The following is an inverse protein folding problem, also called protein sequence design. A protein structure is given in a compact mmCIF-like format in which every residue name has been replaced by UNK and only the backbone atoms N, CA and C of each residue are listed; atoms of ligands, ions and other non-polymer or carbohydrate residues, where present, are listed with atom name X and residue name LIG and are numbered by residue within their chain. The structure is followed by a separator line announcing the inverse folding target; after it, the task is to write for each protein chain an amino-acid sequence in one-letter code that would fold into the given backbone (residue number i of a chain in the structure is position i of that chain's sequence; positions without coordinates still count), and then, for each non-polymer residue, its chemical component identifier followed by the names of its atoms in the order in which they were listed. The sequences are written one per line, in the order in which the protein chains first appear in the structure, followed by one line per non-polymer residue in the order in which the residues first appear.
data_IF_010470257221
#
_entry.id   IF_010470257221
#
_cell.length_a   1.000
_cell.length_b   1.000
_cell.length_c   1.000
_cell.angle_alpha   90.00
_cell.angle_beta   90.00
_cell.angle_gamma   90.00
#
_symmetry.space_group_name_H-M   'P 1'
#
loop_
_entity.id
_entity.type
_entity.pdbx_description
1 polymer ?
#
# COMPACT_ATOMS: atom_id res chain seq x y z
N UNK A 1 -11.34 11.51 -3.44
CA UNK A 1 -10.78 10.35 -4.13
C UNK A 1 -11.56 9.21 -2.99
N UNK A 2 -12.23 7.75 -3.37
CA UNK A 2 -12.77 6.99 -2.73
C UNK A 2 -11.26 6.19 -1.62
N UNK A 3 -11.96 5.67 -0.25
CA UNK A 3 -11.06 4.79 0.56
C UNK A 3 -10.88 3.66 -0.91
N UNK A 4 -11.08 3.12 -1.32
CA UNK A 4 -10.32 1.76 -2.26
C UNK A 4 -9.63 2.62 -3.16
N UNK A 5 -9.54 3.45 -3.56
CA UNK A 5 -8.79 3.86 -5.11
C UNK A 5 -7.73 4.76 -4.33
N UNK A 6 -7.58 5.33 -2.98
CA UNK A 6 -6.42 5.75 -2.34
C UNK A 6 -5.84 4.53 -1.84
N UNK A 7 -5.87 3.69 -1.28
CA UNK A 7 -5.93 1.82 -1.21
C UNK A 7 -4.73 1.50 -2.58
N UNK A 8 -5.75 1.55 -3.26
CA UNK A 8 -5.33 1.12 -4.43
C UNK A 8 -4.10 1.84 -5.21
N UNK A 9 -3.88 3.24 -5.09
CA UNK A 9 -3.16 4.12 -5.35
C UNK A 9 -1.61 3.73 -4.21
N UNK A 10 -1.75 3.37 -3.18
CA UNK A 10 -0.41 3.05 -2.41
C UNK A 10 -0.49 1.59 -2.66
N UNK A 11 -1.12 0.90 -2.84
CA UNK A 11 -0.37 -0.79 -3.75
C UNK A 11 0.39 -0.38 -4.98
N UNK A 12 -0.17 0.70 -5.89
CA UNK A 12 1.01 0.95 -7.37
C UNK A 12 1.92 1.53 -6.60
N UNK A 13 2.17 2.88 -5.79
CA UNK A 13 3.19 3.09 -5.55
C UNK A 13 4.24 2.48 -5.10
N UNK A 14 4.01 1.51 -3.92
CA UNK A 14 5.20 0.71 -3.22
C UNK A 14 5.45 -0.30 -4.36
N UNK A 15 4.66 -0.61 -5.28
CA UNK A 15 4.92 -1.70 -6.62
C UNK A 15 5.99 -1.08 -7.64
N UNK A 16 5.93 0.31 -7.34
CA UNK A 16 6.94 1.17 -8.17
C UNK A 16 8.14 1.03 -7.75
N UNK A 17 7.84 1.83 -6.72
CA UNK A 17 8.98 1.60 -5.38
C UNK A 17 9.87 0.29 -5.42
N UNK A 18 9.43 -0.66 -5.39
CA UNK A 18 9.73 -1.97 -5.01
C UNK A 18 10.60 -2.65 -6.63
N UNK A 19 9.76 -2.06 -7.58
CA UNK A 19 10.16 -2.24 -9.15
C UNK A 19 11.99 -1.80 -9.29
N UNK A 20 11.81 -0.67 -9.08
CA UNK A 20 12.89 0.77 -9.05
C UNK A 20 13.74 0.78 -7.79
N UNK A 21 14.82 -0.44 -7.99
CA UNK A 21 15.89 -0.62 -6.84
C UNK A 21 16.91 0.53 -7.05
N UNK A 22 16.98 1.20 -8.07
CA UNK A 22 17.93 2.31 -8.43
C UNK A 22 17.83 3.46 -7.62
N UNK A 23 16.68 3.98 -8.19
CA UNK A 23 16.38 5.08 -7.32
C UNK A 23 15.16 5.72 -5.99
N UNK A 24 16.08 6.23 -5.28
CA UNK A 24 15.29 6.93 -4.13
C UNK A 24 13.23 7.03 -4.38
N UNK A 25 12.74 5.94 -2.79
CA UNK A 25 11.58 6.18 -3.14
C UNK A 25 11.00 7.46 -3.06
N UNK A 26 11.27 8.94 -2.64
CA UNK A 26 11.35 10.31 -2.95
C UNK A 26 10.91 10.18 -4.36
N UNK A 27 12.05 10.02 -5.14
CA UNK A 27 11.98 10.50 -6.78
C UNK A 27 10.54 9.88 -7.17
N UNK A 28 10.61 8.10 -6.91
CA UNK A 28 9.48 7.41 -7.44
C UNK A 28 7.69 8.22 -7.33
N UNK A 29 8.12 8.76 -5.82
CA UNK A 29 6.77 9.15 -5.18
C UNK A 29 6.35 10.15 -6.13
N UNK A 30 7.81 11.40 -6.63
CA UNK A 30 7.17 12.36 -7.09
C UNK A 30 7.23 12.50 -8.96
N UNK A 31 7.77 11.50 -9.16
CA UNK A 31 7.14 11.01 -10.55
C UNK A 31 5.88 10.60 -10.32
N UNK A 32 5.40 9.51 -9.80
CA UNK A 32 4.24 8.72 -9.48
C UNK A 32 2.49 10.22 -9.57
N UNK A 33 3.08 10.88 -8.48
CA UNK A 33 1.82 12.11 -8.13
C UNK A 33 2.15 13.05 -9.30
N UNK A 34 3.19 13.53 -10.09
CA UNK A 34 3.15 13.92 -11.49
C UNK A 34 2.22 13.71 -12.41
N UNK A 35 2.50 12.29 -12.54
CA UNK A 35 1.53 11.71 -13.38
C UNK A 35 -0.17 11.46 -13.47
N UNK A 36 -0.58 11.84 -11.83
CA UNK A 36 -1.98 11.79 -11.34
C UNK A 36 -2.10 13.35 -11.00
N UNK A 37 -2.34 13.98 -12.13
CA UNK A 37 -2.83 15.50 -11.55
C UNK A 37 -3.48 15.22 -11.01
N UNK A 38 -4.44 14.69 -11.38
CA UNK A 38 -6.48 14.71 -11.54
C UNK A 38 -6.22 14.47 -9.09
N UNK A 39 -5.21 13.72 -8.99
CA UNK A 39 -5.46 13.32 -7.34
C UNK A 39 -5.09 14.47 -6.48
N UNK A 40 -5.83 15.27 -5.59
CA UNK A 40 -5.89 16.13 -4.75
C UNK A 40 -4.53 16.31 -3.74
N UNK A 41 -4.35 16.95 -3.08
CA UNK A 41 -3.54 17.14 -1.88
C UNK A 41 -3.15 16.42 -0.58
N UNK A 42 -5.09 16.43 -0.13
CA UNK A 42 -5.18 15.32 1.13
C UNK A 42 -5.03 14.03 0.69
N UNK A 43 -5.70 13.43 -0.30
CA UNK A 43 -5.59 12.19 -0.94
C UNK A 43 -3.72 12.12 -1.33
N UNK A 44 -3.16 12.39 -1.48
CA UNK A 44 -1.75 12.28 -1.83
C UNK A 44 -0.77 12.07 -0.41
N UNK A 45 -1.38 12.90 0.23
CA UNK A 45 -0.97 12.88 1.53
C UNK A 45 -1.50 11.38 2.15
N UNK A 46 -2.75 10.91 1.98
CA UNK A 46 -3.28 9.61 2.28
C UNK A 46 -2.40 8.25 1.99
N UNK A 47 -2.24 8.45 0.50
CA UNK A 47 -1.47 7.46 -0.29
C UNK A 47 -0.11 7.47 0.23
N UNK A 48 0.97 8.65 0.60
CA UNK A 48 1.88 8.78 1.02
C UNK A 48 2.13 8.33 2.82
N UNK A 49 1.48 8.88 3.34
CA UNK A 49 1.31 8.25 4.88
C UNK A 49 1.18 6.54 5.24
N UNK A 50 0.50 6.00 3.70
CA UNK A 50 0.62 4.44 4.08
C UNK A 50 1.49 4.00 3.28
N UNK A 51 1.93 4.45 2.36
CA UNK A 51 3.53 3.81 1.59
C UNK A 51 4.24 3.80 2.68
N UNK A 52 4.63 4.99 3.68
CA UNK A 52 5.48 4.98 4.18
C UNK A 52 5.52 4.18 5.31
N UNK A 53 4.57 4.15 5.86
CA UNK A 53 4.06 2.82 6.95
C UNK A 53 4.33 1.71 6.83
N UNK A 54 4.17 1.34 5.38
CA UNK A 54 4.54 0.21 4.97
C UNK A 54 6.18 0.29 4.84
N UNK A 55 6.50 1.08 4.45
CA UNK A 55 8.22 0.76 4.38
C UNK A 55 9.13 1.06 5.18
N UNK A 56 8.29 1.34 5.90
CA UNK A 56 8.99 1.48 7.89
C UNK A 56 9.20 0.59 8.46
N UNK A 57 8.21 -0.36 8.03
CA UNK A 57 7.67 -1.51 8.79
C UNK A 57 7.62 -2.92 7.86
N UNK A 58 8.20 -2.77 6.52
CA UNK A 58 8.05 -3.73 5.67
C UNK A 58 8.85 -5.03 6.46
N UNK A 59 9.84 -5.47 6.87
CA UNK A 59 9.86 -7.25 7.51
C UNK A 59 9.34 -7.50 8.85
N UNK A 60 8.67 -6.24 9.25
CA UNK A 60 7.77 -6.64 10.34
C UNK A 60 6.74 -7.10 9.79
N UNK A 61 5.78 -6.85 8.71
CA UNK A 61 4.59 -6.86 7.46
C UNK A 61 4.76 -8.53 6.97
N UNK A 62 6.13 -8.74 6.50
CA UNK A 62 6.40 -9.51 5.78
C UNK A 62 6.77 -10.59 7.04
N UNK A 63 7.24 -10.76 7.90
CA UNK A 63 7.29 -11.85 9.06
C UNK A 63 5.80 -12.09 9.66
N UNK A 64 4.62 -11.16 9.38
CA UNK A 64 3.29 -11.61 9.96
C UNK A 64 2.55 -11.90 8.73
N UNK A 65 2.68 -11.62 7.64
CA UNK A 65 2.05 -12.26 6.43
C UNK A 65 2.79 -13.95 6.17
N UNK A 66 4.03 -14.06 6.45
CA UNK A 66 4.73 -15.25 6.16
C UNK A 66 4.05 -16.12 6.93
N UNK A 67 3.40 -15.74 8.22
CA UNK A 67 3.10 -16.88 8.63
C UNK A 67 2.09 -17.10 9.22
N UNK A 68 1.24 -16.37 8.16
CA UNK A 68 -0.45 -16.44 8.30
C UNK A 68 -0.34 -17.28 6.35
N UNK A 69 -0.32 -16.56 5.43
CA UNK A 69 0.41 -17.13 4.17
C UNK A 69 1.77 -17.67 3.94
N UNK A 70 2.13 -18.88 4.13
CA UNK A 70 3.33 -19.58 3.78
C UNK A 70 3.47 -19.07 1.98
N UNK A 71 2.82 -19.52 1.65
CA UNK A 71 2.93 -19.77 0.34
C UNK A 71 2.01 -19.00 -1.06
N UNK A 72 2.58 -18.07 -1.88
CA UNK A 72 2.02 -17.54 -2.69
C UNK A 72 2.18 -16.38 -2.22
N UNK A 73 2.54 -15.80 -1.64
CA UNK A 73 2.47 -14.27 -0.65
C UNK A 73 3.45 -13.18 -1.82
N UNK A 74 4.60 -13.70 -2.33
CA UNK A 74 5.36 -12.87 -3.15
C UNK A 74 4.77 -12.47 -4.27
N UNK A 75 3.96 -12.54 -5.27
CA UNK A 75 3.02 -12.32 -5.94
C UNK A 75 2.18 -11.33 -5.91
N UNK A 76 2.02 -10.89 -4.28
CA UNK A 76 0.98 -9.96 -4.32
C UNK A 76 1.34 -9.31 -2.79
N UNK A 77 2.88 -9.33 -2.82
CA UNK A 77 3.27 -8.59 -1.57
C UNK A 77 3.07 -7.53 -0.65
N UNK A 78 2.62 -6.57 -2.20
CA UNK A 78 2.53 -4.91 -2.03
C UNK A 78 0.90 -4.88 -1.25
N UNK A 79 -0.02 -5.58 -1.73
CA UNK A 79 -1.73 -5.92 -1.56
C UNK A 79 -1.41 -6.39 -0.02
N UNK A 80 -0.84 -7.03 0.25
CA UNK A 80 -0.92 -7.91 1.71
C UNK A 80 -0.31 -6.77 2.55
N UNK A 81 1.00 -6.43 1.96
CA UNK A 81 1.38 -5.51 3.34
C UNK A 81 0.49 -4.22 3.28
N UNK A 82 -0.14 -3.79 2.55
CA UNK A 82 -1.22 -2.61 2.36
C UNK A 82 -2.34 -3.29 3.80
N UNK A 83 -2.50 -3.92 3.82
CA UNK A 83 -3.78 -4.93 4.28
C UNK A 83 -3.62 -5.70 5.34
N UNK A 84 -1.85 -5.77 5.82
CA UNK A 84 -1.54 -5.89 6.89
C UNK A 84 -1.53 -4.26 7.58
N UNK A 85 -0.93 -3.59 7.57
CA UNK A 85 -0.71 -2.42 7.77
C UNK A 85 -1.88 -1.75 7.99
N UNK A 86 -3.22 -1.98 7.15
CA UNK A 86 -4.61 -1.36 7.83
C UNK A 86 -4.57 -1.89 9.09
N UNK A 87 -4.72 -3.34 9.58
CA UNK A 87 -5.28 -3.63 10.31
C UNK A 87 -3.91 -3.49 11.46
N UNK A 88 -3.11 -3.51 11.58
CA UNK A 88 -1.86 -3.67 12.61
C UNK A 88 -0.95 -2.51 13.18
N UNK A 89 -1.39 -1.48 11.74
CA UNK A 89 -1.17 -0.29 12.25
C UNK A 89 -1.80 1.29 12.61
N UNK A 90 -2.95 0.51 11.49
CA UNK A 90 -3.68 1.78 11.64
C UNK A 90 -5.05 1.30 12.57
N UNK A 91 -5.23 0.50 12.79
CA UNK A 91 -6.36 -0.85 13.76
C UNK A 91 -7.75 -0.74 13.00
N UNK A 92 -7.77 -0.70 11.56
CA UNK A 92 -9.11 -1.29 10.99
C UNK A 92 -9.31 -2.83 11.07
N UNK A 93 -10.69 -2.51 11.52
CA UNK A 93 -11.14 -4.06 11.83
C UNK A 93 -11.81 -4.32 10.71
N UNK A 94 -11.14 -5.78 10.70
CA UNK A 94 -11.72 -6.86 9.31
C UNK A 94 -12.86 -6.59 8.33
N UNK A 95 -13.70 -6.27 9.21
CA UNK A 95 -15.02 -5.49 8.29
C UNK A 95 -14.64 -4.14 7.12
N UNK A 96 -14.32 -3.10 8.09
CA UNK A 96 -13.68 -2.29 7.19
C UNK A 96 -12.70 -2.62 6.26
N UNK A 97 -11.57 -3.22 6.49
CA UNK A 97 -10.78 -3.50 5.47
C UNK A 97 -11.45 -4.30 4.47
N UNK A 98 -12.26 -5.32 4.50
CA UNK A 98 -13.00 -6.16 3.56
C UNK A 98 -14.13 -5.39 2.47
N UNK A 99 -14.75 -4.00 3.57
CA UNK A 99 -15.41 -3.04 2.71
C UNK A 99 -14.34 -2.21 1.36
N UNK A 100 -13.30 -1.88 1.67
CA UNK A 100 -12.52 -1.35 0.69
C UNK A 100 -12.16 -1.90 -0.29
N UNK A 101 -11.96 -3.44 -0.36
CA UNK A 101 -11.42 -3.69 -1.42
C UNK A 101 -12.93 -4.40 -1.89
N UNK A 102 -13.23 -4.00 -3.00
CA UNK A 102 -14.38 -4.69 -3.98
C UNK A 102 -13.77 -6.10 -3.65
N UNK A 103 -14.76 -6.61 -3.45
CA UNK A 103 -14.91 -8.66 -3.38
C UNK A 103 -15.25 -8.76 -4.87
N UNK A 104 -14.01 -9.10 -5.57
CA UNK A 104 -13.95 -9.55 -6.98
C UNK A 104 -15.22 -9.25 -7.71
N UNK A 105 -15.76 -8.85 -8.42
CA UNK A 105 -16.31 -9.16 -9.81
C UNK A 105 -15.24 -8.63 -10.47
#
# INVERSE_FOLDING_TARGET
MTPGAQLQAAIELLSAIHADTASPADRVGAAFFRARRYMGGADRRAVLDRTYAVLRRRAALDWWIARVLPEGAQARADRLRVIAALVLIEGWSADRVAGSFDRGR
#
